data_IF_882572872731
#
_entry.id   IF_882572872731
#
_cell.length_a   1.000
_cell.length_b   1.000
_cell.length_c   1.000
_cell.angle_alpha   90.00
_cell.angle_beta   90.00
_cell.angle_gamma   90.00
#
_symmetry.space_group_name_H-M   'P 1'
#
loop_
_entity.id
_entity.type
_entity.pdbx_description
1 polymer ?
#
# COMPACT_ATOMS: atom_id res chain seq x y z
N UNK A 1 46.43 58.11 49.34
CA UNK A 1 46.97 58.53 48.42
C UNK A 1 46.46 57.71 47.08
N UNK A 2 46.63 58.65 46.22
CA UNK A 2 46.01 59.17 44.66
C UNK A 2 45.13 58.07 43.75
N UNK A 3 44.38 58.90 42.92
CA UNK A 3 44.80 59.79 41.42
C UNK A 3 43.62 60.40 41.61
N UNK A 4 43.10 61.96 41.55
CA UNK A 4 43.56 62.42 40.33
C UNK A 4 42.43 62.10 38.96
N UNK A 5 41.43 62.63 38.64
CA UNK A 5 40.75 63.57 38.05
C UNK A 5 40.74 63.35 36.42
N UNK A 6 39.74 64.10 36.04
CA UNK A 6 39.52 64.47 34.25
C UNK A 6 38.25 65.32 34.32
N UNK A 7 37.95 66.81 34.72
CA UNK A 7 37.06 67.06 34.00
C UNK A 7 36.81 67.07 32.03
N UNK A 8 36.41 65.96 31.64
CA UNK A 8 36.35 66.33 30.04
C UNK A 8 34.25 65.93 29.67
N UNK A 9 33.76 66.70 29.94
CA UNK A 9 32.25 66.48 29.37
C UNK A 9 31.64 67.46 28.86
N UNK A 10 31.87 68.78 28.10
CA UNK A 10 31.07 69.72 27.71
C UNK A 10 30.95 70.17 26.38
N UNK A 11 31.67 69.25 25.76
CA UNK A 11 31.92 69.06 24.35
C UNK A 11 31.03 68.21 23.25
N UNK A 12 30.48 67.00 24.03
CA UNK A 12 30.25 66.07 23.22
C UNK A 12 28.43 65.67 23.01
N UNK A 13 27.64 66.54 23.94
CA UNK A 13 26.18 66.40 24.06
C UNK A 13 25.53 67.45 22.66
N UNK A 14 26.55 68.33 21.84
CA UNK A 14 25.48 68.70 21.09
C UNK A 14 25.13 68.11 19.50
N UNK A 15 26.53 66.92 19.45
CA UNK A 15 25.76 66.30 17.95
C UNK A 15 25.40 64.86 18.51
N UNK A 16 24.73 64.05 19.75
CA UNK A 16 23.98 63.18 19.74
C UNK A 16 22.50 63.15 19.63
N UNK A 17 22.22 65.01 20.05
CA UNK A 17 20.31 64.95 19.55
C UNK A 17 19.82 64.77 18.39
N UNK A 18 20.48 65.18 16.95
CA UNK A 18 19.62 65.18 15.74
C UNK A 18 20.20 63.28 15.64
N UNK A 19 20.98 62.82 15.79
CA UNK A 19 21.22 61.49 15.79
C UNK A 19 20.28 60.36 16.66
N UNK A 20 19.87 60.50 17.58
CA UNK A 20 19.09 59.89 18.40
C UNK A 20 17.30 59.99 18.01
N UNK A 21 17.33 61.36 17.88
CA UNK A 21 15.60 61.75 16.78
C UNK A 21 16.11 60.89 15.67
N UNK A 22 16.79 60.36 14.83
CA UNK A 22 16.60 59.72 13.24
C UNK A 22 16.45 58.53 13.55
N UNK A 23 17.14 57.94 14.39
CA UNK A 23 17.20 56.14 14.77
C UNK A 23 15.71 55.71 15.54
N UNK A 24 15.06 57.15 16.58
CA UNK A 24 13.76 57.10 16.86
C UNK A 24 12.29 56.50 15.67
N UNK A 25 12.89 57.79 15.07
CA UNK A 25 11.91 57.66 13.47
C UNK A 25 11.72 56.24 13.07
N UNK A 26 13.11 55.95 12.65
CA UNK A 26 13.86 54.67 11.91
C UNK A 26 12.66 53.23 12.76
N UNK A 27 12.32 53.31 14.05
CA UNK A 27 11.99 52.38 14.83
C UNK A 27 10.43 52.27 14.89
N UNK A 28 9.71 54.03 14.60
CA UNK A 28 8.56 54.00 14.44
C UNK A 28 7.73 53.51 13.02
N UNK A 29 8.84 53.49 12.14
CA UNK A 29 8.06 53.28 10.18
C UNK A 29 8.41 51.87 10.45
N UNK A 30 9.78 50.87 10.75
CA UNK A 30 9.79 49.47 10.67
C UNK A 30 8.94 48.81 11.52
N UNK A 31 7.88 49.44 12.74
CA UNK A 31 7.37 48.76 13.64
C UNK A 31 5.76 48.16 13.19
N UNK A 32 5.53 48.18 11.97
CA UNK A 32 3.88 48.61 11.57
C UNK A 32 3.57 47.42 10.98
N UNK A 33 4.57 46.58 10.40
CA UNK A 33 4.41 45.28 9.16
C UNK A 33 4.50 44.04 9.94
N UNK A 34 4.51 43.72 11.04
CA UNK A 34 5.08 42.93 12.02
C UNK A 34 3.90 41.95 12.74
N UNK A 35 2.88 42.94 12.93
CA UNK A 35 1.60 42.38 13.80
C UNK A 35 0.65 42.21 12.75
N UNK A 36 0.68 41.60 11.77
CA UNK A 36 -0.85 40.69 11.46
C UNK A 36 -0.04 39.71 10.96
N UNK A 37 0.85 38.61 11.17
CA UNK A 37 0.02 37.16 11.46
C UNK A 37 -1.20 37.22 12.45
N UNK A 38 -2.13 36.89 11.81
CA UNK A 38 -3.66 36.40 11.84
C UNK A 38 -2.99 35.33 11.83
N UNK A 39 -2.57 34.47 13.61
CA UNK A 39 -2.97 33.34 13.87
C UNK A 39 -4.20 33.19 13.90
N UNK A 40 -4.44 32.40 12.44
CA UNK A 40 -5.15 31.15 12.44
C UNK A 40 -4.88 29.94 13.39
N UNK A 41 -5.69 30.49 14.50
CA UNK A 41 -5.75 29.16 15.18
C UNK A 41 -5.89 27.76 14.40
N UNK A 42 -4.49 26.64 14.19
CA UNK A 42 -4.41 25.66 13.78
C UNK A 42 -6.26 24.46 14.15
N UNK A 43 -7.18 25.09 12.66
CA UNK A 43 -7.92 23.92 12.57
C UNK A 43 -7.67 22.86 13.12
N UNK A 44 -7.95 21.79 14.13
CA UNK A 44 -7.71 20.63 14.07
C UNK A 44 -7.99 20.01 12.64
N UNK A 45 -6.59 19.35 12.46
CA UNK A 45 -6.82 18.73 11.09
C UNK A 45 -7.70 17.78 10.94
N UNK A 46 -8.58 17.50 10.46
CA UNK A 46 -9.67 16.73 10.48
C UNK A 46 -8.90 15.71 10.68
N UNK A 47 -8.64 14.29 11.40
CA UNK A 47 -8.80 12.89 11.36
C UNK A 47 -8.78 12.70 10.05
N UNK A 48 -7.38 12.06 9.28
CA UNK A 48 -7.52 11.14 7.98
C UNK A 48 -8.63 10.60 7.96
N UNK A 49 -9.22 10.39 6.71
CA UNK A 49 -10.36 9.20 5.95
C UNK A 49 -9.20 8.09 6.21
N UNK A 50 -10.02 6.39 7.00
CA UNK A 50 -9.22 5.31 7.07
C UNK A 50 -9.38 5.00 5.33
N UNK A 51 -9.94 5.21 4.90
CA UNK A 51 -9.77 4.94 3.18
C UNK A 51 -8.73 5.73 2.57
N UNK A 52 -8.49 7.00 2.90
CA UNK A 52 -6.93 7.63 2.68
C UNK A 52 -6.05 7.04 3.27
N UNK A 53 -5.90 6.91 4.99
CA UNK A 53 -4.69 6.43 5.17
C UNK A 53 -4.47 5.24 4.69
N UNK A 54 -5.22 4.23 4.25
CA UNK A 54 -4.96 2.77 3.65
C UNK A 54 -4.48 3.84 2.06
N UNK A 55 -5.04 4.06 1.26
CA UNK A 55 -4.46 4.23 0.22
C UNK A 55 -3.42 4.77 -0.24
N UNK A 56 -3.07 5.97 0.92
CA UNK A 56 -1.38 6.15 1.20
C UNK A 56 -0.34 5.41 1.23
N UNK A 57 -0.97 4.06 2.52
CA UNK A 57 -0.22 2.66 2.89
C UNK A 57 -0.27 2.16 1.73
N UNK A 58 -0.93 1.64 0.77
CA UNK A 58 -1.17 0.74 -0.48
C UNK A 58 -0.08 1.21 -1.52
N UNK A 59 -0.26 2.60 -2.00
CA UNK A 59 0.92 3.54 -2.44
C UNK A 59 2.18 3.24 -2.23
N UNK A 60 2.35 3.69 -0.62
CA UNK A 60 3.88 3.44 -0.59
C UNK A 60 4.50 1.78 -0.64
N UNK A 61 3.40 1.05 0.00
CA UNK A 61 3.84 -0.39 -0.03
C UNK A 61 4.19 -1.64 -1.26
N UNK A 62 3.97 -0.62 -2.27
CA UNK A 62 4.16 -1.13 -4.02
C UNK A 62 6.04 -1.57 -3.29
N UNK A 63 5.64 -3.01 -2.95
CA UNK A 63 7.65 -3.10 -3.27
C UNK A 63 7.61 -3.78 -4.75
N UNK A 64 8.56 -3.52 -5.37
CA UNK A 64 9.06 -3.82 -6.85
C UNK A 64 9.32 -5.82 -6.63
N UNK A 65 10.13 -6.11 -5.63
CA UNK A 65 10.40 -7.59 -5.43
C UNK A 65 9.69 -7.55 -3.96
N UNK A 66 9.46 -9.01 -3.98
CA UNK A 66 8.69 -9.28 -2.47
C UNK A 66 8.42 -11.13 -2.62
N UNK A 67 8.18 -11.63 -1.74
CA UNK A 67 7.55 -13.47 -1.76
C UNK A 67 6.43 -13.26 -1.33
N UNK A 68 5.57 -14.16 -2.06
CA UNK A 68 4.23 -14.11 -2.12
C UNK A 68 3.85 -15.38 -1.70
N UNK A 69 2.83 -15.48 -1.03
CA UNK A 69 2.41 -17.47 -0.30
C UNK A 69 1.12 -16.87 -0.64
N UNK A 70 0.24 -17.16 -1.44
CA UNK A 70 -1.06 -17.57 -1.84
C UNK A 70 -1.67 -18.57 -1.45
N UNK A 71 -2.57 -18.68 -0.24
CA UNK A 71 -3.91 -19.80 0.35
C UNK A 71 -4.76 -19.59 0.10
N UNK A 72 -5.38 -20.42 -0.93
CA UNK A 72 -7.58 -20.53 -1.17
C UNK A 72 -7.91 -21.91 -0.56
N UNK A 73 -9.05 -21.44 0.36
CA UNK A 73 -9.83 -22.41 0.41
C UNK A 73 -11.02 -22.45 0.12
N UNK A 74 -11.73 -23.71 0.10
CA UNK A 74 -13.43 -23.82 -0.48
C UNK A 74 -13.96 -24.91 0.29
N UNK A 75 -15.04 -25.40 0.06
CA UNK A 75 -15.96 -26.59 -0.31
C UNK A 75 -15.22 -27.75 -1.15
N UNK A 76 -14.39 -28.75 -0.17
CA UNK A 76 -13.97 -29.68 -0.95
C UNK A 76 -12.19 -29.61 -2.14
N UNK A 77 -11.77 -28.18 -1.64
CA UNK A 77 -10.40 -28.05 -2.01
C UNK A 77 -9.56 -26.96 -0.91
N UNK A 78 -8.18 -27.51 -0.80
CA UNK A 78 -7.26 -25.95 -0.34
C UNK A 78 -6.05 -25.51 -1.69
N UNK A 79 -5.80 -25.06 -2.04
CA UNK A 79 -4.63 -24.95 -2.75
C UNK A 79 -3.25 -23.57 -2.01
N UNK A 80 -2.79 -23.67 -2.24
CA UNK A 80 -1.18 -22.77 -2.28
C UNK A 80 -0.31 -22.75 -2.97
N UNK A 81 0.26 -21.31 -3.51
CA UNK A 81 1.08 -20.94 -4.36
C UNK A 81 1.96 -20.46 -3.07
N UNK A 82 3.63 -20.52 -3.85
CA UNK A 82 4.76 -20.03 -3.19
C UNK A 82 5.56 -19.65 -4.22
N UNK A 83 5.78 -18.17 -4.23
CA UNK A 83 6.47 -17.63 -5.47
C UNK A 83 7.44 -16.49 -4.83
N UNK A 84 7.75 -15.45 -5.90
CA UNK A 84 8.08 -14.26 -5.90
C UNK A 84 7.41 -13.20 -6.80
N UNK A 85 7.31 -12.07 -6.69
CA UNK A 85 6.70 -11.10 -7.31
C UNK A 85 8.15 -10.25 -7.97
N UNK A 86 8.12 -9.85 -8.80
CA UNK A 86 9.08 -9.11 -9.04
C UNK A 86 8.27 -7.83 -9.60
N UNK A 87 8.05 -6.58 -9.91
CA UNK A 87 7.28 -5.94 -10.79
C UNK A 87 6.16 -6.43 -11.56
N UNK A 88 6.06 -6.45 -12.89
CA UNK A 88 5.03 -7.44 -13.70
C UNK A 88 5.20 -8.81 -13.78
N UNK A 89 5.84 -9.16 -12.86
CA UNK A 89 6.73 -10.76 -13.00
C UNK A 89 6.10 -11.36 -11.36
N UNK A 90 5.65 -12.82 -11.66
CA UNK A 90 5.37 -13.95 -10.80
C UNK A 90 5.94 -15.00 -10.88
N UNK A 91 6.77 -15.16 -10.29
CA UNK A 91 6.83 -16.95 -10.39
C UNK A 91 6.62 -17.48 -8.87
N UNK A 92 6.34 -19.00 -9.67
CA UNK A 92 6.81 -19.78 -8.22
C UNK A 92 5.78 -20.85 -8.63
N UNK A 93 5.06 -21.97 -7.70
CA UNK A 93 4.89 -23.15 -7.78
C UNK A 93 3.03 -23.06 -7.06
N UNK A 94 2.44 -24.25 -7.28
CA UNK A 94 1.35 -24.34 -6.69
C UNK A 94 1.58 -25.72 -6.30
N UNK A 95 1.90 -25.59 -5.00
CA UNK A 95 2.28 -26.73 -4.04
C UNK A 95 1.42 -27.96 -3.89
N UNK A 96 1.65 -28.83 -4.20
CA UNK A 96 0.64 -30.37 -4.27
C UNK A 96 0.41 -31.28 -5.75
N UNK A 97 0.91 -29.91 -6.73
CA UNK A 97 0.27 -30.19 -8.15
C UNK A 97 1.38 -30.29 -8.90
N UNK A 98 2.94 -30.16 -8.83
CA UNK A 98 4.28 -30.60 -9.25
C UNK A 98 4.00 -29.25 -10.54
N UNK A 99 3.58 -28.13 -10.11
CA UNK A 99 3.21 -27.25 -11.63
C UNK A 99 3.78 -26.05 -11.07
N UNK A 100 4.59 -25.52 -12.05
CA UNK A 100 5.36 -24.11 -12.12
C UNK A 100 4.30 -23.53 -12.78
N UNK A 101 4.43 -22.15 -12.41
CA UNK A 101 4.03 -20.99 -12.68
C UNK A 101 5.09 -19.55 -13.48
N UNK A 102 4.74 -19.05 -14.21
CA UNK A 102 5.20 -17.54 -14.70
C UNK A 102 4.27 -16.80 -15.42
N UNK A 103 3.97 -15.39 -14.70
CA UNK A 103 3.32 -14.85 -15.41
C UNK A 103 4.04 -13.43 -15.43
N UNK A 104 3.82 -12.87 -16.25
CA UNK A 104 4.67 -11.41 -17.27
C UNK A 104 3.92 -10.81 -17.97
N UNK A 105 3.30 -9.13 -17.21
CA UNK A 105 2.47 -8.69 -18.17
C UNK A 105 1.07 -8.93 -18.62
N UNK A 106 0.52 -9.74 -17.81
CA UNK A 106 -0.75 -10.22 -17.64
C UNK A 106 -1.06 -11.90 -18.35
N UNK A 107 0.39 -12.27 -19.03
CA UNK A 107 0.40 -13.75 -19.66
C UNK A 107 0.54 -14.04 -18.78
N UNK A 108 0.24 -15.11 -18.80
CA UNK A 108 0.36 -17.01 -17.84
C UNK A 108 1.17 -17.91 -18.25
N UNK A 109 2.13 -18.61 -18.25
CA UNK A 109 2.86 -19.49 -18.09
C UNK A 109 3.16 -20.94 -17.25
N UNK A 110 2.48 -22.25 -18.26
CA UNK A 110 3.21 -22.73 -16.71
C UNK A 110 4.07 -23.68 -16.97
N UNK A 111 4.84 -25.00 -16.15
CA UNK A 111 5.62 -26.01 -16.73
C UNK A 111 5.17 -26.41 -15.47
N UNK A 112 4.64 -28.11 -15.89
CA UNK A 112 4.92 -29.54 -14.79
C UNK A 112 6.90 -29.29 -14.49
N UNK A 113 7.12 -29.50 -13.25
CA UNK A 113 8.45 -29.78 -13.05
C UNK A 113 9.33 -30.21 -13.47
N UNK A 114 8.81 -31.76 -14.30
CA UNK A 114 9.68 -32.54 -14.95
C UNK A 114 9.50 -31.99 -16.73
N UNK A 115 8.51 -31.02 -16.92
CA UNK A 115 8.36 -31.03 -17.83
C UNK A 115 9.49 -30.11 -18.10
N UNK A 116 10.15 -30.29 -19.70
CA UNK A 116 11.18 -28.97 -20.89
C UNK A 116 10.67 -27.81 -21.12
N UNK A 117 9.63 -28.06 -21.43
CA UNK A 117 8.70 -26.52 -22.26
C UNK A 117 8.00 -25.81 -21.24
N UNK A 118 8.35 -24.57 -21.29
CA UNK A 118 7.14 -23.63 -21.11
C UNK A 118 5.74 -23.98 -21.90
N UNK A 119 4.06 -23.83 -21.78
CA UNK A 119 3.15 -23.67 -22.05
C UNK A 119 2.29 -22.78 -21.71
N UNK A 120 1.09 -21.90 -22.52
CA UNK A 120 0.30 -20.90 -22.10
C UNK A 120 -0.64 -21.84 -20.68
N UNK A 121 -1.03 -20.40 -20.17
CA UNK A 121 -2.15 -21.39 -19.32
C UNK A 121 -3.49 -21.85 -19.53
N UNK A 122 -3.89 -20.93 -21.32
CA UNK A 122 -4.72 -21.16 -22.06
C UNK A 122 -4.80 -23.05 -22.54
N UNK A 123 -3.32 -22.86 -23.13
CA UNK A 123 -2.99 -24.28 -23.77
C UNK A 123 -3.26 -25.54 -22.82
N UNK A 124 -3.08 -25.24 -21.55
CA UNK A 124 -3.04 -26.19 -19.98
C UNK A 124 -4.48 -26.45 -19.48
N UNK A 125 -5.35 -25.37 -20.36
CA UNK A 125 -6.70 -25.42 -19.52
C UNK A 125 -6.59 -25.21 -18.18
N UNK A 126 -6.26 -23.92 -17.84
CA UNK A 126 -5.77 -23.44 -17.26
C UNK A 126 -6.39 -22.39 -16.49
N UNK A 127 -7.48 -21.50 -17.21
CA UNK A 127 -7.98 -20.37 -17.47
C UNK A 127 -8.23 -19.92 -16.15
N UNK A 128 -8.81 -20.31 -15.00
CA UNK A 128 -9.00 -19.71 -13.95
C UNK A 128 -7.47 -18.95 -13.09
N UNK A 129 -6.32 -19.53 -13.74
CA UNK A 129 -5.21 -19.13 -13.00
C UNK A 129 -4.57 -17.90 -12.74
N UNK A 130 -5.63 -16.84 -13.87
CA UNK A 130 -4.96 -15.44 -13.59
C UNK A 130 -5.97 -14.76 -12.91
N UNK A 131 -6.83 -15.33 -12.29
CA UNK A 131 -7.62 -15.06 -11.15
C UNK A 131 -7.20 -15.35 -10.06
N UNK A 132 -6.60 -16.59 -9.25
CA UNK A 132 -6.05 -17.06 -8.38
C UNK A 132 -5.21 -16.07 -8.24
N UNK A 133 -3.98 -16.50 -8.87
CA UNK A 133 -2.97 -15.36 -8.47
C UNK A 133 -2.68 -13.91 -9.64
N UNK A 134 -3.50 -13.18 -9.24
CA UNK A 134 -3.61 -11.88 -9.55
C UNK A 134 -2.98 -11.32 -8.63
N UNK A 135 -2.45 -10.47 -9.32
CA UNK A 135 -1.19 -9.46 -8.12
C UNK A 135 -2.28 -8.66 -6.99
N UNK A 136 -1.79 -9.20 -5.38
CA UNK A 136 -2.66 -8.67 -4.29
C UNK A 136 -2.81 -6.98 -4.69
N UNK A 137 -1.56 -6.20 -4.97
CA UNK A 137 -1.37 -4.71 -4.63
C UNK A 137 -2.61 -3.95 -5.97
N UNK A 138 -2.59 -4.40 -7.15
CA UNK A 138 -3.56 -4.01 -7.98
C UNK A 138 -4.75 -4.69 -7.95
N UNK A 139 -4.81 -5.90 -7.72
CA UNK A 139 -6.44 -6.27 -6.85
C UNK A 139 -6.76 -5.10 -5.94
N UNK A 140 -6.02 -4.48 -4.91
CA UNK A 140 -6.52 -3.95 -3.34
C UNK A 140 -6.46 -2.43 -4.42
N UNK A 141 -5.59 -1.61 -4.89
CA UNK A 141 -5.76 -0.63 -5.61
C UNK A 141 -7.20 -0.48 -6.69
N UNK A 142 -7.47 -1.40 -7.47
CA UNK A 142 -8.75 -1.79 -8.27
C UNK A 142 -9.81 -1.41 -6.99
N UNK A 143 -9.84 -1.81 -6.39
CA UNK A 143 -11.04 -2.16 -5.15
C UNK A 143 -11.30 -0.91 -4.74
N UNK A 144 -10.34 0.25 -3.87
CA UNK A 144 -10.08 1.50 -3.59
C UNK A 144 -10.60 2.74 -4.42
N UNK A 145 -9.89 2.25 -5.96
CA UNK A 145 -10.55 3.20 -7.17
C UNK A 145 -11.79 2.81 -7.26
N UNK A 146 -12.51 1.17 -7.10
CA UNK A 146 -14.12 1.92 -7.25
C UNK A 146 -14.96 2.85 -6.46
N UNK A 147 -14.78 3.32 -5.47
CA UNK A 147 -15.19 4.03 -4.70
C UNK A 147 -16.43 3.78 -3.44
N UNK A 148 -17.10 2.90 -3.79
CA UNK A 148 -17.94 2.56 -2.53
C UNK A 148 -17.45 1.11 -1.44
N UNK A 149 -16.87 1.80 -0.66
CA UNK A 149 -15.96 0.88 0.03
C UNK A 149 -16.45 1.57 1.65
N UNK A 150 -16.45 0.32 2.66
CA UNK A 150 -16.47 0.73 3.76
C UNK A 150 -15.30 0.24 4.96
N UNK A 151 -14.83 1.13 5.44
CA UNK A 151 -13.60 0.82 5.45
C UNK A 151 -13.40 1.44 7.69
N UNK A 152 -12.75 -0.15 7.97
CA UNK A 152 -12.80 0.04 9.97
C UNK A 152 -11.75 -0.02 10.10
N UNK A 153 -10.77 0.24 11.21
CA UNK A 153 -9.60 0.56 11.36
C UNK A 153 -9.76 -1.10 12.97
N UNK A 154 -8.58 -2.18 12.33
CA UNK A 154 -8.99 -3.00 13.64
C UNK A 154 -8.12 -2.69 14.82
N UNK A 155 -8.10 -4.13 15.65
CA UNK A 155 -7.38 -3.94 16.42
C UNK A 155 -5.88 -4.37 16.17
N UNK A 156 -4.46 -3.83 16.58
CA UNK A 156 -3.33 -4.00 16.43
C UNK A 156 -2.81 -5.16 16.69
N UNK A 157 -2.81 -6.38 15.89
CA UNK A 157 -1.99 -8.03 15.39
C UNK A 157 -0.77 -8.26 15.28
N UNK A 158 0.42 -9.24 15.51
CA UNK A 158 1.26 -9.91 15.48
C UNK A 158 1.23 -10.48 13.94
N UNK A 159 1.92 -10.37 12.75
CA UNK A 159 1.73 -11.19 11.45
C UNK A 159 2.96 -11.53 11.36
N UNK A 160 3.71 -12.86 11.27
CA UNK A 160 5.23 -12.80 11.00
C UNK A 160 5.96 -12.19 12.19
N UNK A 161 5.72 -12.08 13.17
CA UNK A 161 6.61 -11.66 14.50
C UNK A 161 7.02 -9.47 13.85
N UNK A 162 6.26 -9.55 13.31
CA UNK A 162 6.15 -7.93 13.01
C UNK A 162 4.68 -7.15 13.74
N UNK A 163 4.70 -6.59 14.40
CA UNK A 163 3.64 -5.36 15.00
C UNK A 163 2.59 -4.72 13.57
N UNK A 164 1.54 -4.69 13.59
CA UNK A 164 0.80 -4.35 12.54
C UNK A 164 -0.34 -3.68 13.07
N UNK A 165 -0.13 -2.45 11.85
CA UNK A 165 -2.30 -1.86 12.13
C UNK A 165 -3.42 -2.79 11.25
N UNK A 166 -4.53 -3.22 11.64
CA UNK A 166 -5.11 -3.44 11.05
C UNK A 166 -6.12 -3.05 10.31
N UNK A 167 -7.05 -3.40 9.01
CA UNK A 167 -7.54 -3.06 8.51
C UNK A 167 -8.85 -3.32 8.23
N UNK A 168 -9.79 -3.51 7.94
CA UNK A 168 -10.91 -4.26 7.35
C UNK A 168 -11.68 -3.35 6.18
N UNK A 169 -12.27 -3.88 5.15
CA UNK A 169 -12.77 -3.14 4.21
C UNK A 169 -13.93 -4.19 3.68
N UNK A 170 -14.65 -3.44 2.87
CA UNK A 170 -16.33 -4.02 2.88
C UNK A 170 -16.64 -3.55 1.68
N UNK A 171 -16.56 -3.81 0.21
CA UNK A 171 -16.96 -3.16 -0.53
C UNK A 171 -18.46 -3.37 -0.80
N UNK A 172 -19.45 -2.92 -1.49
CA UNK A 172 -20.95 -1.93 -1.53
C UNK A 172 -21.20 -3.05 -2.47
N UNK A 173 -20.59 -3.37 -3.61
CA UNK A 173 -20.89 -4.16 -4.45
C UNK A 173 -18.94 -4.30 -5.30
N UNK A 174 -18.86 -5.95 -5.30
CA UNK A 174 -18.12 -6.17 -6.42
C UNK A 174 -18.34 -7.12 -7.53
N UNK A 175 -18.09 -6.63 -8.59
CA UNK A 175 -18.00 -7.97 -9.71
C UNK A 175 -17.29 -9.13 -9.49
N UNK A 176 -18.24 -10.49 -9.16
CA UNK A 176 -17.60 -11.89 -8.73
C UNK A 176 -16.17 -12.09 -9.63
N UNK A 177 -16.00 -11.60 -11.06
CA UNK A 177 -15.23 -11.78 -11.75
C UNK A 177 -13.75 -11.52 -11.37
N UNK A 178 -13.86 -10.34 -10.77
CA UNK A 178 -12.96 -9.82 -10.07
C UNK A 178 -11.68 -10.71 -9.21
N UNK A 179 -12.49 -11.24 -8.74
CA UNK A 179 -11.61 -12.36 -7.54
C UNK A 179 -12.31 -13.99 -7.31
N UNK A 180 -13.09 -14.33 -8.18
CA UNK A 180 -13.85 -15.54 -8.54
C UNK A 180 -13.44 -15.67 -10.26
N UNK A 181 -13.12 -17.38 -10.27
CA UNK A 181 -13.52 -18.14 -11.72
C UNK A 181 -14.87 -18.53 -11.56
N UNK A 182 -15.88 -18.72 -10.99
CA UNK A 182 -17.26 -18.97 -11.32
C UNK A 182 -17.77 -18.55 -12.48
N UNK A 183 -18.36 -19.05 -13.07
CA UNK A 183 -19.51 -18.85 -14.16
C UNK A 183 -20.69 -17.85 -13.97
N UNK A 184 -21.05 -17.11 -14.77
CA UNK A 184 -21.90 -16.03 -14.97
C UNK A 184 -23.28 -15.62 -14.11
N UNK A 185 -23.41 -17.30 -13.55
CA UNK A 185 -24.32 -17.79 -12.52
C UNK A 185 -24.41 -17.47 -11.35
N UNK A 186 -22.87 -17.60 -10.62
CA UNK A 186 -22.40 -17.12 -9.61
C UNK A 186 -22.50 -15.92 -9.28
N UNK A 187 -23.41 -15.60 -7.56
CA UNK A 187 -23.49 -14.43 -6.82
C UNK A 187 -22.65 -14.14 -5.80
N UNK A 188 -21.95 -13.38 -6.14
CA UNK A 188 -20.97 -12.82 -4.71
C UNK A 188 -21.99 -11.87 -4.12
N UNK A 189 -22.25 -12.55 -2.92
CA UNK A 189 -23.10 -12.24 -1.97
C UNK A 189 -22.47 -10.81 -0.89
N UNK A 190 -21.12 -11.49 -0.59
CA UNK A 190 -20.44 -10.59 0.36
C UNK A 190 -19.04 -10.71 -0.21
N UNK A 191 -18.30 -9.92 0.39
CA UNK A 191 -16.71 -9.85 0.01
C UNK A 191 -16.35 -8.95 1.54
N UNK A 192 -15.53 -9.25 2.00
CA UNK A 192 -14.80 -8.68 3.17
C UNK A 192 -13.09 -9.24 3.06
N UNK A 193 -12.83 -7.66 3.41
CA UNK A 193 -11.15 -7.82 3.01
C UNK A 193 -10.12 -7.33 4.04
N UNK A 194 -9.28 -8.16 4.78
CA UNK A 194 -8.65 -7.90 5.89
C UNK A 194 -6.59 -7.95 5.70
N UNK A 195 -6.68 -6.29 5.90
CA UNK A 195 -5.51 -5.75 5.79
C UNK A 195 -4.35 -6.01 6.96
N UNK A 196 -3.24 -6.21 7.10
CA UNK A 196 -2.25 -6.06 7.93
C UNK A 196 -0.88 -5.15 7.44
N UNK A 197 -0.90 -4.17 7.79
CA UNK A 197 0.40 -3.46 7.58
C UNK A 197 1.22 -3.07 8.21
N UNK A 198 2.88 -3.42 8.37
CA UNK A 198 3.43 -2.51 9.39
C UNK A 198 3.33 -1.78 10.11
N UNK A 199 3.63 -1.16 11.27
CA UNK A 199 3.56 0.05 12.04
C UNK A 199 4.52 0.79 11.26
N UNK A 200 5.87 -0.02 11.56
CA UNK A 200 6.95 0.42 10.91
C UNK A 200 7.22 0.11 9.17
N UNK A 201 7.75 1.27 8.75
CA UNK A 201 8.07 1.26 7.04
C UNK A 201 6.56 1.16 6.14
N UNK A 202 5.13 0.58 6.58
CA UNK A 202 4.19 0.65 5.70
C UNK A 202 3.92 -0.46 5.22
N UNK A 203 4.92 -2.01 5.60
CA UNK A 203 4.65 -2.87 4.34
C UNK A 203 3.85 -3.67 5.04
N UNK A 204 3.16 -4.02 3.68
CA UNK A 204 1.26 -4.81 3.75
C UNK A 204 2.50 -6.60 4.37
N UNK A 205 2.08 -7.08 5.29
CA UNK A 205 2.34 -8.44 5.29
C UNK A 205 1.51 -9.22 4.98
N UNK A 206 0.29 -8.74 4.93
CA UNK A 206 -0.97 -10.06 4.77
C UNK A 206 -2.29 -9.17 4.50
N UNK A 207 -2.80 -9.72 3.49
CA UNK A 207 -4.35 -9.41 2.94
C UNK A 207 -5.17 -10.87 2.96
N UNK A 208 -5.96 -10.67 3.42
CA UNK A 208 -7.07 -11.92 3.65
C UNK A 208 -8.38 -11.66 2.89
N UNK A 209 -9.03 -12.38 2.69
CA UNK A 209 -10.22 -12.24 1.62
C UNK A 209 -11.40 -13.44 2.05
N UNK A 210 -12.64 -13.13 2.47
CA UNK A 210 -14.02 -13.90 2.93
C UNK A 210 -14.76 -13.45 1.95
N UNK A 211 -15.10 -14.57 0.88
CA UNK A 211 -15.68 -14.61 0.08
C UNK A 211 -17.38 -15.59 0.30
N UNK A 212 -18.46 -14.78 0.12
CA UNK A 212 -19.74 -15.30 0.64
C UNK A 212 -20.42 -15.62 -0.96
N UNK A 213 -20.42 -16.43 -1.60
CA UNK A 213 -20.92 -16.68 -3.18
C UNK A 213 -22.22 -17.35 -3.20
N UNK A 214 -23.33 -17.39 -3.55
CA UNK A 214 -23.90 -18.58 -4.26
C UNK A 214 -23.56 -18.74 -6.20
N UNK A 215 -23.96 -20.04 -6.19
CA UNK A 215 -23.85 -20.87 -6.60
C UNK A 215 -24.76 -21.83 -6.86
N UNK A 216 -25.67 -21.47 -8.17
CA UNK A 216 -26.72 -22.59 -8.25
C UNK A 216 -28.10 -22.70 -7.32
N UNK A 217 -28.07 -21.68 -6.65
CA UNK A 217 -29.09 -21.53 -5.19
C UNK A 217 -27.82 -22.13 -4.01
N UNK A 218 -26.98 -22.73 -4.02
CA UNK A 218 -25.98 -22.96 -2.59
C UNK A 218 -25.17 -22.12 -2.26
N UNK A 219 -24.94 -21.98 -1.12
CA UNK A 219 -24.24 -20.84 0.10
C UNK A 219 -22.87 -21.95 -0.59
N UNK A 220 -21.76 -20.80 -0.96
CA UNK A 220 -20.31 -21.48 -0.93
C UNK A 220 -19.67 -20.22 -0.54
N UNK A 221 -18.53 -20.58 0.77
CA UNK A 221 -17.87 -19.59 1.45
C UNK A 221 -16.41 -20.21 0.72
N UNK A 222 -15.54 -19.06 0.43
CA UNK A 222 -14.29 -19.41 0.19
C UNK A 222 -13.12 -18.40 0.75
N UNK A 223 -12.15 -18.39 1.37
CA UNK A 223 -11.16 -17.68 2.16
C UNK A 223 -10.13 -17.89 1.42
N UNK A 224 -9.32 -16.42 0.82
CA UNK A 224 -8.31 -16.38 0.00
C UNK A 224 -7.20 -15.49 1.25
N UNK A 225 -6.30 -16.14 1.28
CA UNK A 225 -4.98 -15.15 2.36
C UNK A 225 -3.59 -15.11 1.22
N UNK A 226 -3.27 -13.67 1.12
CA UNK A 226 -2.14 -13.49 0.65
C UNK A 226 -0.97 -13.22 1.58
N UNK A 227 0.34 -14.20 1.96
CA UNK A 227 1.01 -13.49 2.75
C UNK A 227 1.99 -12.89 2.13
N UNK A 228 2.99 -11.73 2.64
CA UNK A 228 3.90 -11.28 1.69
C UNK A 228 5.09 -11.36 2.70
N UNK A 229 5.90 -11.65 2.49
CA UNK A 229 8.28 -11.60 2.84
C UNK A 229 8.17 -10.27 2.09
N UNK A 230 8.98 -9.50 2.78
CA UNK A 230 10.01 -8.28 2.24
C UNK A 230 11.43 -9.17 1.35
N UNK A 231 11.53 -10.23 1.77
CA UNK A 231 12.64 -10.91 1.31
C UNK A 231 12.44 -11.91 0.40
N UNK A 232 12.21 -10.90 -1.18
CA UNK A 232 11.70 -11.80 -2.56
C UNK A 232 12.46 -12.60 -3.10
N UNK A 233 13.92 -12.59 -2.91
CA UNK A 233 14.58 -13.24 -3.40
C UNK A 233 14.74 -13.01 -4.90
N UNK A 234 15.34 -13.93 -5.99
CA UNK A 234 15.25 -13.46 -7.14
C UNK A 234 15.23 -14.42 -8.06
N UNK A 235 14.31 -14.02 -9.16
CA UNK A 235 13.85 -14.91 -10.41
C UNK A 235 14.36 -15.83 -11.04
N UNK A 236 14.57 -16.83 -11.76
CA UNK A 236 14.93 -17.87 -12.28
C UNK A 236 15.44 -17.64 -13.19
N UNK A 237 16.47 -18.19 -14.20
CA UNK A 237 16.95 -17.70 -15.04
C UNK A 237 16.31 -18.55 -16.49
N UNK A 238 16.08 -18.03 -17.88
CA UNK A 238 15.19 -19.11 -18.43
C UNK A 238 13.68 -18.94 -18.66
N UNK A 239 12.75 -17.77 -18.04
CA UNK A 239 12.03 -17.71 -17.94
C UNK A 239 11.46 -17.27 -19.58
N UNK A 240 9.90 -17.63 -19.55
CA UNK A 240 9.37 -17.29 -21.03
C UNK A 240 9.72 -15.81 -21.19
N UNK A 241 9.49 -15.00 -22.47
CA UNK A 241 9.68 -13.44 -22.86
C UNK A 241 8.48 -13.80 -23.14
N UNK A 242 7.62 -12.53 -22.44
CA UNK A 242 6.40 -11.99 -22.82
C UNK A 242 6.79 -11.53 -24.57
N UNK A 243 5.76 -12.04 -24.90
CA UNK A 243 5.76 -11.19 -26.87
C UNK A 243 5.45 -10.35 -26.87
N UNK A 244 6.51 -9.54 -27.44
CA UNK A 244 5.93 -7.72 -27.32
C UNK A 244 5.29 -7.23 -28.40
N UNK A 245 4.41 -6.59 -28.58
CA UNK A 245 3.75 -5.75 -29.29
C UNK A 245 4.77 -4.98 -29.41
N UNK A 246 5.59 -4.94 -30.41
CA UNK A 246 6.43 -3.86 -30.82
C UNK A 246 5.64 -2.44 -31.57
#
# INVERSE_FOLDING_TARGET
MMKSGLTVRKIFIRRLTPLLLLCLLLLISGGSMLFQQKTSVPQPEAEPNILEVIGRKVAAAISSNYGLTIRESGPGYELRFTGIADGEQLFGEIEGYDLEVYACRGQFYVKDKEAAEWQTAAAAELDALPVLLRDPHQLLAAMLAAGELQAEAGKKRTANHVLCETYVLEPAAVNAELVTCFEKEAILEKLKLYLWFAEEGGFLHMMAMAMDIKVGGEAVHISRMYIFSPEGGSLPEGLPQAEGYT
#
